data_IF_881381287467
#
_entry.id   IF_881381287467
#
_cell.length_a   1.000
_cell.length_b   1.000
_cell.length_c   1.000
_cell.angle_alpha   90.00
_cell.angle_beta   90.00
_cell.angle_gamma   90.00
#
_symmetry.space_group_name_H-M   'P 1'
#
loop_
_entity.id
_entity.type
_entity.pdbx_description
1 polymer ?
#
# COMPACT_ATOMS: atom_id res chain seq x y z
N UNK A 1 19.51 -5.17 4.61
CA UNK A 1 19.91 -3.48 5.29
C UNK A 1 19.60 -4.20 7.29
N UNK A 2 20.00 -2.64 7.98
CA UNK A 2 20.21 -3.35 9.59
C UNK A 2 18.88 -3.88 10.26
N UNK A 3 18.10 -3.13 9.61
CA UNK A 3 16.46 -3.52 10.18
C UNK A 3 15.90 -2.59 11.04
N UNK A 4 14.86 -2.75 11.90
CA UNK A 4 14.61 -1.72 12.72
C UNK A 4 14.34 -2.26 14.11
N UNK A 5 14.46 -1.74 15.54
CA UNK A 5 14.31 -2.00 16.68
C UNK A 5 13.14 -2.09 16.78
N UNK A 6 12.74 -3.10 17.68
CA UNK A 6 10.84 -3.38 17.83
C UNK A 6 10.09 -2.39 18.48
N UNK A 7 10.93 -1.46 19.68
CA UNK A 7 10.26 -0.25 20.06
C UNK A 7 9.86 0.95 19.02
N UNK A 8 11.06 0.67 18.29
CA UNK A 8 10.52 2.19 17.10
C UNK A 8 9.72 2.08 16.25
N UNK A 9 9.01 0.54 15.99
CA UNK A 9 8.23 0.28 15.12
C UNK A 9 6.80 0.98 15.28
N UNK A 10 6.20 0.91 16.35
CA UNK A 10 4.70 2.44 16.79
C UNK A 10 5.06 3.67 16.07
N UNK A 11 6.32 3.91 16.34
CA UNK A 11 6.91 5.55 15.96
C UNK A 11 7.12 5.69 14.33
N UNK A 12 7.56 4.63 13.76
CA UNK A 12 8.19 5.12 12.36
C UNK A 12 7.31 5.93 11.44
N UNK A 13 6.15 6.05 11.87
CA UNK A 13 5.08 6.26 10.94
C UNK A 13 5.06 7.91 11.18
N UNK A 14 5.52 8.30 12.51
CA UNK A 14 5.11 10.20 12.90
C UNK A 14 6.03 10.65 12.22
N UNK A 15 5.68 11.89 11.61
CA UNK A 15 5.97 13.13 10.95
C UNK A 15 7.35 13.26 11.70
N UNK A 16 8.44 13.47 11.16
CA UNK A 16 9.67 13.77 11.61
C UNK A 16 10.39 12.80 12.93
N UNK A 17 9.73 11.76 12.87
CA UNK A 17 10.47 10.89 13.42
C UNK A 17 11.76 9.82 12.71
N UNK A 18 12.43 9.69 13.26
CA UNK A 18 14.09 9.08 13.22
C UNK A 18 14.71 8.13 14.21
N UNK A 19 14.57 6.43 13.97
CA UNK A 19 15.01 5.87 14.64
C UNK A 19 15.95 6.07 15.50
N UNK A 20 17.43 6.62 14.71
CA UNK A 20 18.69 6.70 14.88
C UNK A 20 18.93 7.89 14.80
N UNK A 21 19.29 9.05 16.08
CA UNK A 21 19.27 10.66 15.94
C UNK A 21 21.42 10.95 15.76
N UNK A 22 21.62 9.90 15.76
CA UNK A 22 23.27 9.91 15.73
C UNK A 22 23.82 9.51 14.49
N UNK A 23 23.29 8.44 13.34
CA UNK A 23 23.60 8.08 11.99
C UNK A 23 23.08 9.45 10.99
N UNK A 24 21.54 9.44 11.39
CA UNK A 24 20.71 10.47 10.77
C UNK A 24 21.55 11.55 10.47
N UNK A 25 21.76 12.08 11.43
CA UNK A 25 22.38 13.65 10.61
C UNK A 25 23.42 13.97 9.49
N UNK A 26 23.84 12.45 9.69
CA UNK A 26 25.47 12.34 8.45
C UNK A 26 24.34 12.45 6.97
N UNK A 27 23.11 11.16 6.67
CA UNK A 27 22.69 11.22 5.14
C UNK A 27 21.24 12.11 5.21
N UNK A 28 21.46 13.28 6.22
CA UNK A 28 19.80 13.87 5.40
C UNK A 28 19.16 13.16 5.57
N UNK A 29 17.59 14.34 5.51
CA UNK A 29 16.39 13.43 5.61
C UNK A 29 15.62 13.95 6.81
N UNK A 30 14.16 14.90 6.56
CA UNK A 30 13.55 15.11 7.43
C UNK A 30 12.53 14.09 8.47
N UNK A 31 12.87 12.99 7.79
CA UNK A 31 11.67 11.85 8.57
C UNK A 31 10.05 11.89 8.37
N UNK A 32 10.26 12.79 7.08
CA UNK A 32 8.62 12.78 6.20
C UNK A 32 8.07 11.19 5.39
N UNK A 33 9.30 10.78 4.91
CA UNK A 33 8.77 9.48 4.50
C UNK A 33 8.12 8.31 4.21
N UNK A 34 8.13 7.88 5.15
CA UNK A 34 7.37 7.10 5.99
C UNK A 34 5.90 7.28 6.56
N UNK A 35 6.03 8.78 6.76
CA UNK A 35 4.61 9.63 6.90
C UNK A 35 3.65 9.72 5.76
N UNK A 36 4.48 10.31 4.30
CA UNK A 36 3.49 10.40 2.92
C UNK A 36 3.55 8.74 2.66
N UNK A 37 4.06 7.91 2.85
CA UNK A 37 4.31 6.67 2.57
C UNK A 37 2.56 6.03 2.79
N UNK A 38 2.42 6.15 4.37
CA UNK A 38 1.12 6.06 5.00
C UNK A 38 -0.26 6.73 4.80
N UNK A 39 0.41 8.24 4.64
CA UNK A 39 -1.17 8.62 4.06
C UNK A 39 -1.24 8.53 2.91
N UNK A 40 -0.50 8.34 2.05
CA UNK A 40 -0.72 7.99 0.32
C UNK A 40 -1.73 6.58 0.45
N UNK A 41 -1.16 5.41 1.22
CA UNK A 41 -1.87 3.84 1.30
C UNK A 41 -2.98 4.43 1.63
N UNK A 42 -3.50 5.43 2.72
CA UNK A 42 -4.71 5.20 3.40
C UNK A 42 -5.73 5.85 2.54
N UNK A 43 -5.19 7.21 1.80
CA UNK A 43 -5.87 7.61 0.95
C UNK A 43 -6.48 6.84 -0.33
N UNK A 44 -5.45 5.63 -0.59
CA UNK A 44 -6.14 5.28 -1.98
C UNK A 44 -7.07 4.04 -1.13
N UNK A 45 -7.44 3.58 0.04
CA UNK A 45 -7.77 2.74 0.67
C UNK A 45 -7.34 1.74 1.03
N UNK A 46 -5.84 1.72 0.87
CA UNK A 46 -5.04 0.53 0.92
C UNK A 46 -4.67 0.36 2.94
N UNK A 47 -4.02 -0.51 3.17
CA UNK A 47 -3.29 -1.19 4.02
C UNK A 47 -1.98 -1.00 4.12
N UNK A 48 -0.78 -0.99 4.94
CA UNK A 48 0.10 -0.96 5.11
C UNK A 48 0.65 -1.81 6.51
N UNK A 49 1.71 -2.74 6.17
CA UNK A 49 2.07 -3.21 7.27
C UNK A 49 3.69 -3.21 7.74
N UNK A 50 4.25 -3.43 8.86
CA UNK A 50 5.81 -3.22 8.73
C UNK A 50 6.31 -4.68 9.77
N UNK A 51 7.20 -5.59 9.27
CA UNK A 51 7.90 -6.53 10.29
C UNK A 51 9.35 -6.33 9.60
N UNK A 52 10.10 -5.97 10.97
CA UNK A 52 11.75 -6.40 11.21
C UNK A 52 12.18 -6.70 12.40
N UNK A 53 13.44 -7.49 11.55
CA UNK A 53 14.03 -7.98 13.13
C UNK A 53 15.46 -7.14 12.35
N UNK A 54 16.24 -6.23 13.64
CA UNK A 54 18.12 -5.96 13.94
C UNK A 54 18.86 -7.41 12.87
N UNK A 55 19.67 -7.03 11.99
CA UNK A 55 20.69 -7.80 11.51
C UNK A 55 20.25 -8.49 10.30
N UNK A 56 18.87 -8.76 10.35
CA UNK A 56 17.84 -9.33 8.85
C UNK A 56 17.24 -8.15 8.30
N UNK A 57 16.56 -7.02 8.61
CA UNK A 57 16.35 -6.14 7.71
C UNK A 57 14.78 -5.90 8.10
N UNK A 58 13.74 -5.40 7.02
CA UNK A 58 12.77 -4.77 7.48
C UNK A 58 12.07 -5.20 6.03
N UNK A 59 10.75 -5.31 6.10
CA UNK A 59 10.09 -5.46 5.18
C UNK A 59 8.71 -4.97 4.92
N UNK A 60 8.02 -4.13 3.87
CA UNK A 60 7.11 -3.09 3.97
C UNK A 60 5.98 -4.09 3.41
N UNK A 61 4.38 -4.15 3.91
CA UNK A 61 3.72 -5.18 2.91
C UNK A 61 2.79 -4.21 2.52
N UNK A 62 1.95 -3.36 1.71
CA UNK A 62 1.18 -3.14 1.33
C UNK A 62 0.24 -3.67 0.17
N UNK A 63 -1.27 -3.77 0.83
CA UNK A 63 -2.20 -4.27 0.30
C UNK A 63 -3.90 -3.14 -0.36
N UNK A 64 -4.01 -3.29 -1.05
CA UNK A 64 -5.26 -2.39 -1.65
C UNK A 64 -6.27 -3.65 -1.76
N UNK A 65 -7.43 -3.17 -1.45
CA UNK A 65 -9.14 -3.86 -1.74
C UNK A 65 -9.37 -3.59 -3.69
N UNK A 66 -8.96 -4.84 -3.88
CA UNK A 66 -9.38 -4.83 -5.59
C UNK A 66 -10.96 -5.12 -5.25
N UNK A 67 -11.17 -3.91 -6.43
CA UNK A 67 -12.97 -4.12 -7.02
C UNK A 67 -13.15 -5.53 -7.74
N UNK A 68 -14.20 -6.35 -6.93
CA UNK A 68 -14.66 -7.62 -7.88
C UNK A 68 -14.98 -7.16 -9.29
N UNK A 69 -14.19 -8.22 -9.90
CA UNK A 69 -14.31 -7.62 -11.70
C UNK A 69 -15.59 -7.64 -12.07
N UNK A 70 -15.70 -6.50 -12.49
CA UNK A 70 -17.27 -6.42 -13.28
C UNK A 70 -17.25 -7.80 -14.39
N UNK A 71 -18.06 -8.68 -13.89
CA UNK A 71 -18.73 -9.69 -15.46
C UNK A 71 -19.05 -8.64 -16.32
N UNK A 72 -18.50 -8.75 -17.26
CA UNK A 72 -19.15 -7.83 -18.83
C UNK A 72 -19.87 -9.16 -18.99
N UNK A 73 -21.29 -8.73 -18.36
CA UNK A 73 -22.70 -9.56 -19.11
C UNK A 73 -22.50 -9.59 -20.92
N UNK A 74 -22.22 -10.44 -21.00
CA UNK A 74 -22.35 -10.74 -22.56
C UNK A 74 -23.69 -9.85 -23.04
N UNK A 75 -23.72 -8.96 -23.88
CA UNK A 75 -25.17 -8.78 -24.35
C UNK A 75 -25.12 -9.78 -24.94
N UNK A 76 -25.93 -10.52 -24.59
CA UNK A 76 -26.74 -11.85 -25.62
C UNK A 76 -27.94 -11.14 -26.62
N UNK A 77 -27.35 -11.21 -27.64
CA UNK A 77 -28.35 -11.30 -29.21
C UNK A 77 -29.50 -10.89 -28.75
N UNK A 78 -30.13 -9.22 -29.50
CA UNK A 78 -31.10 -9.09 -30.02
C UNK A 78 -31.90 -10.18 -30.88
N UNK A 79 -33.05 -10.72 -30.40
CA UNK A 79 -33.62 -11.58 -31.49
C UNK A 79 -34.14 -11.14 -32.76
N UNK A 80 -33.78 -11.33 -33.92
CA UNK A 80 -34.07 -11.29 -34.92
C UNK A 80 -35.62 -11.98 -35.34
N UNK A 81 -36.50 -10.85 -35.24
CA UNK A 81 -37.79 -11.14 -35.84
C UNK A 81 -37.97 -12.18 -37.05
N UNK A 82 -38.40 -13.50 -36.38
CA UNK A 82 -39.28 -14.30 -37.13
C UNK A 82 -40.27 -13.25 -38.09
N UNK A 83 -40.25 -13.24 -39.38
CA UNK A 83 -41.75 -12.69 -39.83
C UNK A 83 -41.16 -13.88 -41.24
N UNK A 84 -42.20 -15.11 -41.37
CA UNK A 84 -42.45 -15.66 -42.71
C UNK A 84 -43.55 -15.35 -42.49
N UNK A 85 -44.50 -15.51 -43.70
CA UNK A 85 -45.83 -15.22 -44.30
C UNK A 85 -45.99 -14.55 -45.16
N UNK A 86 -46.29 -15.04 -46.54
CA UNK A 86 -47.03 -14.38 -47.77
C UNK A 86 -45.80 -14.01 -49.15
#
# INVERSE_FOLDING_TARGET
GIGIPPADLPRIFERFYRVDKARSIELGGTGLGLAIVKHLVRIQGGKITVESQPGKGTQFTILWPMEPERRHVDRESSPSHRSSVD
#
